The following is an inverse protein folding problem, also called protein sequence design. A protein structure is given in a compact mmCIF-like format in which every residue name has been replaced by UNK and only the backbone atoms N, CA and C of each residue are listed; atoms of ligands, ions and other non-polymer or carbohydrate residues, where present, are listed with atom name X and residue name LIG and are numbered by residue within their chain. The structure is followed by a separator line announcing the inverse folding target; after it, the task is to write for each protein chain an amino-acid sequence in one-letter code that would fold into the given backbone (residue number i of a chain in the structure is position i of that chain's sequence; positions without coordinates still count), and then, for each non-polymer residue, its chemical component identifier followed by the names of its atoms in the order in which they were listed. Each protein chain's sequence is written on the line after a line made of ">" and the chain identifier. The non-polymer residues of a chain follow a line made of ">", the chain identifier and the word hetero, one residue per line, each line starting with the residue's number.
data_IF_414179452367
#
_entry.id   IF_414179452367
#
_cell.length_a   1.000
_cell.length_b   1.000
_cell.length_c   1.000
_cell.angle_alpha   90.00
_cell.angle_beta   90.00
_cell.angle_gamma   90.00
#
_symmetry.space_group_name_H-M   'P 1'
#
loop_
_entity.id
_entity.type
_entity.pdbx_description
1 polymer ?
#
# COMPACT_ATOMS: atom_id res chain seq x y z
N UNK A 1 2.08 -5.50 2.04
CA UNK A 1 2.19 -5.00 3.84
C UNK A 1 3.40 -5.76 4.56
N UNK A 2 4.61 -5.09 3.81
CA UNK A 2 5.66 -5.84 4.63
C UNK A 2 6.33 -4.51 5.53
N UNK A 3 5.40 -4.37 6.59
CA UNK A 3 6.25 -3.28 7.32
C UNK A 3 7.46 -4.21 7.56
N UNK A 4 8.75 -3.62 7.36
CA UNK A 4 10.07 -3.83 8.00
C UNK A 4 10.33 -3.34 9.11
N UNK A 5 10.09 -4.15 10.42
CA UNK A 5 10.85 -3.83 11.69
C UNK A 5 9.76 -2.61 12.69
N UNK A 6 9.17 -3.98 13.40
CA UNK A 6 8.70 -3.34 14.39
C UNK A 6 7.71 -5.13 14.48
N UNK A 7 8.65 -5.67 15.38
CA UNK A 7 8.54 -6.92 16.60
C UNK A 7 7.40 -7.67 15.71
N UNK A 8 7.65 -9.41 15.41
CA UNK A 8 7.24 -10.34 15.03
C UNK A 8 5.93 -10.75 15.83
N UNK A 9 5.94 -10.96 17.22
CA UNK A 9 5.15 -11.34 17.66
C UNK A 9 3.73 -10.62 17.79
N UNK A 10 4.20 -9.07 18.30
CA UNK A 10 2.90 -8.34 17.86
C UNK A 10 1.70 -8.40 16.96
N UNK A 11 2.67 -8.76 15.75
CA UNK A 11 2.03 -8.81 14.36
C UNK A 11 1.23 -10.18 14.35
N UNK A 12 1.37 -11.47 14.99
CA UNK A 12 0.88 -12.71 14.95
C UNK A 12 -0.17 -12.66 16.24
N UNK A 13 0.05 -12.05 17.32
CA UNK A 13 -1.03 -11.28 18.03
C UNK A 13 -2.24 -10.54 17.37
N UNK A 14 -1.62 -8.98 16.93
CA UNK A 14 -2.83 -9.05 15.91
C UNK A 14 -3.32 -9.92 15.52
N UNK A 15 -2.93 -10.87 14.67
CA UNK A 15 -3.48 -11.26 13.12
C UNK A 15 -4.87 -12.67 14.36
N UNK A 16 -4.18 -13.02 15.74
CA UNK A 16 -4.96 -13.51 15.86
C UNK A 16 -5.98 -13.17 16.38
N UNK A 17 -6.09 -12.05 17.01
CA UNK A 17 -6.98 -11.18 17.83
C UNK A 17 -8.35 -10.88 16.44
N UNK A 18 -7.82 -10.58 15.38
CA UNK A 18 -8.13 -10.08 13.95
C UNK A 18 -8.68 -11.43 13.79
N UNK A 19 -8.59 -12.48 13.41
CA UNK A 19 -9.19 -13.10 12.66
C UNK A 19 -10.46 -13.84 14.39
N UNK A 20 -10.17 -13.77 15.67
CA UNK A 20 -11.21 -14.26 16.31
C UNK A 20 -11.95 -12.71 16.33
N UNK A 21 -11.97 -11.87 15.73
CA UNK A 21 -12.83 -10.70 16.00
C UNK A 21 -13.16 -10.18 17.22
N UNK A 22 -11.44 -10.16 17.97
CA UNK A 22 -11.87 -9.49 19.16
C UNK A 22 -11.95 -7.78 19.06
N UNK A 23 -12.94 -7.10 19.18
CA UNK A 23 -12.98 -5.83 18.44
C UNK A 23 -12.05 -4.96 19.94
N UNK A 24 -12.73 -5.33 20.78
CA UNK A 24 -12.43 -4.31 22.53
C UNK A 24 -10.71 -4.79 22.57
N UNK A 25 -10.59 -5.80 22.22
CA UNK A 25 -8.74 -6.32 22.80
C UNK A 25 -8.29 -5.61 21.83
N UNK A 26 -8.51 -5.19 19.78
CA UNK A 26 -7.91 -4.49 19.29
C UNK A 26 -7.88 -3.51 19.12
N UNK A 27 -9.08 -2.82 19.89
CA UNK A 27 -9.29 -1.42 20.06
C UNK A 27 -7.91 -1.14 21.46
N UNK A 28 -7.71 -1.59 22.61
CA UNK A 28 -7.00 -1.42 23.69
C UNK A 28 -5.44 -1.59 23.18
N UNK A 29 -5.38 -2.74 22.43
CA UNK A 29 -3.62 -2.79 21.50
C UNK A 29 -4.04 -1.68 20.99
N UNK A 30 -4.41 -1.13 19.94
CA UNK A 30 -4.20 -0.30 18.68
C UNK A 30 -3.78 1.09 19.83
N UNK A 31 -4.58 1.38 20.69
CA UNK A 31 -4.25 2.57 21.93
C UNK A 31 -3.34 2.58 22.48
N UNK A 32 -2.95 1.72 23.17
CA UNK A 32 -1.35 1.24 23.39
C UNK A 32 -0.16 2.02 23.00
N UNK A 33 -0.28 1.00 21.79
CA UNK A 33 0.64 1.04 20.48
C UNK A 33 0.94 2.57 20.31
N UNK A 34 -0.35 3.20 19.53
CA UNK A 34 -0.37 4.59 18.91
C UNK A 34 -0.50 5.44 19.98
N UNK A 35 -0.43 5.37 21.09
CA UNK A 35 0.01 6.53 22.22
C UNK A 35 1.63 6.59 22.24
N UNK A 36 2.49 5.66 21.64
CA UNK A 36 4.09 5.85 21.39
C UNK A 36 3.93 6.33 20.45
N UNK A 37 3.27 6.59 19.60
CA UNK A 37 3.97 6.84 18.22
C UNK A 37 3.01 7.68 17.31
N UNK A 38 2.93 9.22 17.27
CA UNK A 38 2.01 9.78 16.68
C UNK A 38 1.96 9.38 15.17
N UNK A 39 2.54 8.99 14.35
CA UNK A 39 2.52 8.57 13.00
C UNK A 39 1.33 7.45 12.98
N UNK A 40 1.58 6.81 13.84
CA UNK A 40 0.54 5.71 13.97
C UNK A 40 -0.90 5.86 14.65
N UNK A 41 -0.73 6.44 15.35
CA UNK A 41 -1.84 7.59 15.82
C UNK A 41 -2.52 8.06 14.81
N UNK A 42 -2.53 9.00 13.93
CA UNK A 42 -2.91 9.71 13.11
C UNK A 42 -3.29 9.22 11.98
N UNK A 43 -2.22 8.18 11.54
CA UNK A 43 -2.64 7.22 10.14
C UNK A 43 -3.59 6.00 10.78
N UNK A 44 -3.94 5.63 11.57
CA UNK A 44 -5.39 4.80 12.32
C UNK A 44 -6.34 5.92 12.52
N UNK A 45 -6.37 7.05 12.97
CA UNK A 45 -7.97 7.97 13.48
C UNK A 45 -8.22 8.19 11.97
N UNK A 46 -6.99 8.75 11.40
CA UNK A 46 -7.21 9.37 9.48
C UNK A 46 -7.82 7.95 8.61
N UNK A 47 -7.23 6.73 8.81
CA UNK A 47 -8.08 5.42 8.51
C UNK A 47 -9.46 5.32 8.72
N UNK A 48 -9.43 5.38 10.42
CA UNK A 48 -11.08 5.24 10.39
C UNK A 48 -12.24 6.29 9.97
N UNK A 49 -11.94 7.39 9.96
CA UNK A 49 -12.35 9.06 9.38
C UNK A 49 -12.49 8.24 7.82
N UNK A 50 -11.31 8.32 7.01
CA UNK A 50 -11.57 8.28 5.88
C UNK A 50 -12.76 7.02 5.04
N UNK A 51 -12.76 5.74 6.18
CA UNK A 51 -13.38 5.04 6.08
C UNK A 51 -14.93 5.22 6.79
N UNK A 52 -15.16 6.33 7.46
CA UNK A 52 -16.31 6.43 8.09
C UNK A 52 -16.53 4.99 8.85
N UNK A 53 -15.37 4.32 9.98
CA UNK A 53 -15.10 3.48 10.76
C UNK A 53 -14.99 3.66 12.41
N UNK A 54 -15.57 3.36 13.09
CA UNK A 54 -15.08 3.88 14.61
C UNK A 54 -14.42 3.12 15.58
N UNK A 55 -13.65 1.57 15.07
CA UNK A 55 -12.94 1.32 15.27
C UNK A 55 -11.79 0.56 14.29
N UNK A 56 -10.61 0.71 14.94
CA UNK A 56 -9.67 0.16 14.29
C UNK A 56 -9.79 -1.35 13.49
N UNK A 57 -10.80 -2.56 14.30
CA UNK A 57 -11.25 -3.41 13.42
C UNK A 57 -11.95 -3.29 12.29
N UNK A 58 -13.09 -2.37 12.53
CA UNK A 58 -13.95 -2.19 11.03
C UNK A 58 -13.04 -1.06 10.21
N UNK A 59 -11.97 -0.70 10.89
CA UNK A 59 -10.90 0.02 9.44
C UNK A 59 -10.26 -1.20 8.86
N UNK A 60 -10.09 -2.40 9.45
CA UNK A 60 -9.30 -3.00 8.75
C UNK A 60 -9.97 -3.93 8.18
N UNK A 61 -11.03 -4.27 7.98
CA UNK A 61 -12.26 -4.70 7.59
C UNK A 61 -12.84 -3.87 6.58
N UNK A 62 -13.13 -2.90 6.69
CA UNK A 62 -13.03 -1.63 5.39
C UNK A 62 -12.00 -1.83 4.57
N UNK A 63 -10.96 -1.72 4.42
CA UNK A 63 -9.74 -2.00 4.01
C UNK A 63 -9.44 -3.30 3.28
N UNK A 64 -9.81 -4.40 3.56
CA UNK A 64 -9.81 -5.84 3.36
C UNK A 64 -10.58 -5.87 1.84
N UNK A 65 -11.54 -4.66 2.16
CA UNK A 65 -12.29 -4.92 0.30
C UNK A 65 -11.76 -4.72 -0.41
N UNK A 66 -10.54 -3.64 0.10
CA UNK A 66 -9.83 -2.99 -1.89
C UNK A 66 -8.39 -4.10 -2.34
N UNK A 67 -9.24 -5.11 -2.90
CA UNK A 67 -7.98 -5.90 -3.06
C UNK A 67 -8.11 -6.31 -4.26
N UNK A 68 -7.63 -6.98 -5.00
CA UNK A 68 -7.46 -7.45 -7.04
C UNK A 68 -7.04 -8.87 -6.74
N UNK A 69 -7.47 -9.22 -5.23
CA UNK A 69 -7.26 -10.85 -5.12
C UNK A 69 -7.95 -11.29 -6.09
N UNK A 70 -7.87 -12.55 -6.87
CA UNK A 70 -8.67 -13.16 -7.41
C UNK A 70 -9.24 -12.48 -8.96
N UNK A 71 -8.58 -11.40 -9.08
CA UNK A 71 -9.16 -10.50 -9.91
C UNK A 71 -8.52 -9.68 -11.19
N UNK A 72 -7.04 -10.05 -10.75
CA UNK A 72 -6.05 -9.52 -12.06
C UNK A 72 -5.55 -9.97 -13.52
N UNK A 73 -6.79 -11.40 -13.49
CA UNK A 73 -6.63 -11.97 -14.83
C UNK A 73 -7.83 -11.16 -15.52
N UNK A 74 -8.45 -10.35 -15.10
CA UNK A 74 -9.67 -9.25 -15.88
C UNK A 74 -9.15 -8.00 -16.46
N UNK A 75 -8.18 -7.61 -15.74
CA UNK A 75 -6.88 -6.80 -16.74
C UNK A 75 -6.42 -6.96 -17.56
N UNK A 76 -6.98 -6.86 -19.05
CA UNK A 76 -6.12 -7.13 -20.32
C UNK A 76 -6.00 -5.92 -21.16
N UNK A 77 -6.03 -4.96 -20.53
CA UNK A 77 -5.47 -3.95 -21.21
C UNK A 77 -4.11 -3.30 -21.31
N UNK A 78 -3.46 -2.48 -21.83
CA UNK A 78 -2.04 -2.49 -21.12
C UNK A 78 -1.86 -1.39 -20.06
N UNK A 79 -0.66 -1.78 -18.99
CA UNK A 79 -0.59 -1.21 -17.85
C UNK A 79 1.22 -0.66 -17.90
N UNK A 80 0.85 0.83 -17.61
CA UNK A 80 2.28 0.95 -16.83
C UNK A 80 2.06 0.96 -15.66
N UNK A 81 3.26 -0.02 -15.06
CA UNK A 81 2.96 0.68 -13.50
C UNK A 81 4.54 0.72 -12.97
N UNK A 82 4.24 1.90 -12.19
CA UNK A 82 4.99 2.74 -11.76
C UNK A 82 5.46 2.70 -10.22
N UNK A 83 6.80 3.11 -9.48
CA UNK A 83 6.78 2.77 -8.20
C UNK A 83 8.44 3.54 -7.40
N UNK A 84 8.59 3.78 -6.42
CA UNK A 84 9.77 4.81 -6.22
C UNK A 84 10.78 3.78 -4.87
N UNK A 85 12.02 3.68 -5.40
CA UNK A 85 12.27 2.52 -4.50
C UNK A 85 12.57 2.68 -3.11
N UNK A 86 12.51 3.67 -3.03
CA UNK A 86 11.98 4.21 -1.20
C UNK A 86 10.67 4.70 -0.83
N UNK A 87 9.64 3.83 -1.76
CA UNK A 87 8.02 4.64 -0.88
C UNK A 87 7.90 3.56 0.47
N UNK A 88 7.83 4.52 1.12
CA UNK A 88 7.58 4.39 2.72
C UNK A 88 5.94 4.03 2.84
N UNK A 89 4.84 4.15 2.03
CA UNK A 89 3.82 3.73 2.24
C UNK A 89 3.34 2.13 1.24
N UNK A 90 4.02 2.47 0.20
CA UNK A 90 3.90 1.12 -0.25
C UNK A 90 4.94 0.36 -0.77
N UNK A 91 4.79 -1.12 0.04
CA UNK A 91 5.97 -1.71 -0.19
C UNK A 91 6.66 -2.39 -1.42
N UNK A 92 7.72 -2.28 -1.68
CA UNK A 92 8.55 -2.98 -2.54
C UNK A 92 8.01 -4.17 -3.20
N UNK A 93 7.80 -5.08 -2.91
CA UNK A 93 7.20 -6.54 -2.93
C UNK A 93 5.70 -6.71 -3.98
N UNK A 94 4.82 -5.25 -4.14
CA UNK A 94 3.37 -5.44 -4.47
C UNK A 94 3.66 -4.64 -5.95
N UNK A 95 5.56 -3.82 -6.47
CA UNK A 95 5.59 -3.63 -7.47
C UNK A 95 6.05 -5.00 -8.26
N UNK A 96 6.72 -5.67 -7.65
CA UNK A 96 7.38 -7.35 -7.94
C UNK A 96 5.75 -8.20 -8.55
N UNK A 97 5.08 -7.92 -7.27
CA UNK A 97 4.05 -8.80 -7.32
C UNK A 97 3.30 -8.42 -8.73
N UNK A 98 2.62 -7.60 -8.80
CA UNK A 98 1.71 -6.95 -9.86
C UNK A 98 2.51 -6.80 -11.25
N UNK A 99 3.60 -6.61 -11.22
CA UNK A 99 4.22 -6.97 -12.55
C UNK A 99 4.75 -8.09 -13.01
N UNK A 100 5.07 -9.13 -12.14
CA UNK A 100 4.45 -10.72 -12.58
C UNK A 100 3.14 -11.66 -12.69
N UNK A 101 2.20 -11.30 -11.91
CA UNK A 101 1.05 -11.63 -12.15
C UNK A 101 -0.10 -10.90 -12.69
N UNK A 102 -0.15 -10.03 -13.84
CA UNK A 102 -1.06 -9.63 -14.12
C UNK A 102 -0.97 -10.38 -15.80
N UNK A 103 -1.52 -11.44 -15.50
CA UNK A 103 -1.44 -12.27 -16.79
C UNK A 103 -2.30 -12.29 -18.35
N UNK A 104 -2.83 -11.81 -18.33
CA UNK A 104 -3.83 -10.99 -19.58
C UNK A 104 -3.47 -9.43 -19.98
N UNK A 105 -2.50 -8.62 -19.63
CA UNK A 105 -2.01 -7.43 -19.71
C UNK A 105 -0.30 -7.80 -20.09
N UNK A 106 -0.41 -6.47 -21.21
CA UNK A 106 0.90 -5.75 -21.46
C UNK A 106 1.04 -5.13 -20.56
N UNK A 107 2.30 -5.65 -19.33
CA UNK A 107 2.75 -4.58 -18.43
C UNK A 107 4.02 -4.20 -19.02
N UNK A 108 4.19 -2.69 -19.03
CA UNK A 108 5.51 -1.84 -18.64
C UNK A 108 5.75 -1.32 -17.25
N UNK A 109 6.86 -1.28 -16.82
CA UNK A 109 7.22 -1.52 -15.57
C UNK A 109 8.33 -0.32 -15.54
N UNK A 110 8.41 0.50 -14.48
CA UNK A 110 9.71 1.43 -13.84
C UNK A 110 9.68 1.81 -12.45
N UNK A 111 10.66 1.40 -11.74
CA UNK A 111 11.18 1.51 -10.61
C UNK A 111 12.11 3.10 -10.45
N UNK A 112 11.25 4.23 -9.81
CA UNK A 112 12.59 5.07 -9.86
C UNK A 112 13.46 5.44 -8.56
N UNK A 113 14.58 5.92 -8.65
CA UNK A 113 15.65 5.90 -8.20
C UNK A 113 16.18 7.18 -7.06
N UNK A 114 16.62 7.01 -6.25
CA UNK A 114 17.13 8.42 -5.35
C UNK A 114 18.26 8.88 -6.38
N UNK A 115 18.81 8.87 -7.11
CA UNK A 115 19.71 9.47 -7.77
C UNK A 115 18.61 10.03 -8.50
N UNK A 116 17.81 9.81 -9.13
CA UNK A 116 16.81 10.55 -10.66
C UNK A 116 15.97 11.43 -9.60
N UNK A 117 15.62 11.11 -7.84
CA UNK A 117 14.87 11.64 -7.06
C UNK A 117 13.18 11.23 -6.76
N UNK A 118 13.07 10.67 -7.90
CA UNK A 118 12.13 9.83 -8.19
C UNK A 118 11.75 8.64 -6.83
N UNK A 119 12.22 8.71 -6.00
CA UNK A 119 12.19 7.47 -4.82
C UNK A 119 11.16 7.21 -4.32
N UNK A 120 10.16 8.47 -3.82
CA UNK A 120 9.43 7.90 -2.73
C UNK A 120 8.08 8.55 -3.23
N UNK A 121 6.77 8.00 -2.58
CA UNK A 121 5.94 8.12 -2.86
C UNK A 121 4.92 9.25 -3.99
N UNK A 122 4.70 8.16 -5.05
CA UNK A 122 4.23 9.61 -6.25
C UNK A 122 5.36 9.93 -6.43
N UNK A 123 6.29 9.77 -6.22
CA UNK A 123 7.46 11.12 -7.21
C UNK A 123 7.10 12.18 -6.46
N UNK A 124 6.90 12.25 -5.64
CA UNK A 124 7.08 13.69 -4.99
C UNK A 124 8.32 14.37 -4.77
N UNK A 125 9.59 13.91 -4.77
CA UNK A 125 10.93 14.50 -4.59
C UNK A 125 11.16 14.74 -6.11
N UNK A 126 10.35 14.16 -7.47
CA UNK A 126 10.13 14.75 -8.46
C UNK A 126 9.50 14.22 -9.54
N UNK A 127 8.20 15.33 -9.15
CA UNK A 127 6.93 14.95 -10.14
C UNK A 127 7.41 14.97 -11.63
N UNK A 128 8.27 15.74 -11.87
CA UNK A 128 8.63 16.17 -13.95
C UNK A 128 8.87 14.78 -14.26
N UNK A 129 9.73 14.21 -13.72
CA UNK A 129 10.22 12.64 -14.32
C UNK A 129 8.85 11.54 -14.17
N UNK A 130 8.13 11.25 -13.70
CA UNK A 130 7.12 10.43 -13.77
C UNK A 130 5.81 11.06 -14.79
N UNK A 131 5.39 12.39 -14.82
CA UNK A 131 4.59 12.80 -15.78
C UNK A 131 5.23 13.23 -17.45
N UNK A 132 6.75 12.99 -17.51
CA UNK A 132 7.25 12.91 -18.16
C UNK A 132 7.21 11.90 -19.34
N UNK A 133 7.48 10.60 -18.04
CA UNK A 133 7.44 8.87 -18.64
C UNK A 133 5.79 8.67 -18.85
N UNK A 134 4.68 9.12 -17.89
CA UNK A 134 3.65 8.95 -18.53
C UNK A 134 3.05 9.42 -19.84
N UNK A 135 3.60 10.78 -20.11
CA UNK A 135 3.21 11.51 -21.21
C UNK A 135 3.76 10.65 -22.15
N UNK A 136 5.40 10.11 -22.55
CA UNK A 136 5.95 9.13 -23.04
C UNK A 136 5.35 7.82 -23.56
N UNK A 137 4.74 7.55 -22.56
CA UNK A 137 3.75 6.26 -22.41
C UNK A 137 2.97 6.60 -23.14
N UNK A 138 2.41 7.68 -22.89
CA UNK A 138 0.58 7.50 -24.06
C UNK A 138 0.99 8.06 -25.54
N UNK A 139 2.14 8.72 -25.74
CA UNK A 139 2.34 9.07 -26.75
C UNK A 139 2.94 7.67 -27.90
N UNK A 140 3.34 6.52 -27.20
CA UNK A 140 4.02 6.06 -28.13
C UNK A 140 2.67 5.17 -28.20
N UNK A 141 1.24 4.87 -27.97
CA UNK A 141 -0.25 4.14 -27.86
C UNK A 141 0.18 2.68 -28.41
N UNK A 142 0.51 2.36 -27.16
CA UNK A 142 1.33 1.11 -27.10
C UNK A 142 -0.89 0.30 -26.49
#
# INVERSE_FOLDING_TARGET
>A
MQWTFSNQPARAVFKLLYRLQLKQLIYTFARLKSSSDQLTEWALAHGMFVTNTHSPYDFFKSIEKHTLQDELSEITQNVLLLSGEKDHYIPAWHFTHLKENLPNAHVESRMFTEAEGGEQHCQVGNYEIAIEYMYEWIKRRV
#
